data_IF_376195215369
#
_entry.id   IF_376195215369
#
_cell.length_a   1.000
_cell.length_b   1.000
_cell.length_c   1.000
_cell.angle_alpha   90.00
_cell.angle_beta   90.00
_cell.angle_gamma   90.00
#
_symmetry.space_group_name_H-M   'P 1'
#
loop_
_entity.id
_entity.type
_entity.pdbx_description
1 polymer ?
#
# COMPACT_ATOMS: atom_id res chain seq x y z
N UNK A 1 19.49 11.48 22.00
CA UNK A 1 19.27 10.27 21.33
C UNK A 1 18.25 10.94 20.86
N UNK A 2 18.56 10.76 19.06
CA UNK A 2 17.33 10.98 18.18
C UNK A 2 16.34 10.04 18.32
N UNK A 3 15.10 10.56 18.59
CA UNK A 3 14.14 10.01 19.10
C UNK A 3 13.43 9.01 17.16
N UNK A 4 13.38 7.76 17.61
CA UNK A 4 13.43 7.22 16.89
C UNK A 4 11.78 6.87 15.97
N UNK A 5 11.13 7.50 16.69
CA UNK A 5 9.56 7.35 16.44
C UNK A 5 9.03 7.71 15.12
N UNK A 6 9.90 8.00 14.32
CA UNK A 6 9.52 8.63 13.03
C UNK A 6 10.25 8.16 11.87
N UNK A 7 10.94 6.79 12.01
CA UNK A 7 12.24 6.36 11.06
C UNK A 7 11.78 5.15 10.41
N UNK A 8 10.42 4.15 11.15
CA UNK A 8 9.88 3.07 10.33
C UNK A 8 8.50 3.45 10.56
N UNK A 9 7.75 2.84 9.49
CA UNK A 9 6.27 3.09 9.63
C UNK A 9 5.50 2.57 10.86
N UNK A 10 4.64 3.05 11.64
CA UNK A 10 3.72 2.62 12.33
C UNK A 10 2.16 2.49 11.95
N UNK A 11 1.66 1.39 11.91
CA UNK A 11 0.66 0.75 11.05
C UNK A 11 -0.65 1.41 12.23
N UNK A 12 -0.55 1.20 13.14
CA UNK A 12 -2.06 1.66 14.08
C UNK A 12 -1.71 3.42 14.01
N UNK A 13 -0.77 3.91 13.74
CA UNK A 13 -0.97 5.89 13.67
C UNK A 13 -0.94 6.35 12.38
N UNK A 14 -0.75 5.49 11.03
CA UNK A 14 -0.97 6.07 9.90
C UNK A 14 -1.56 7.01 10.03
N UNK A 15 -1.98 7.73 9.44
CA UNK A 15 -2.42 9.10 8.61
C UNK A 15 -1.22 10.07 7.88
N UNK A 16 -1.61 9.65 6.41
CA UNK A 16 -0.95 10.54 5.28
C UNK A 16 -1.44 11.25 4.56
N UNK A 17 -2.01 12.31 5.66
CA UNK A 17 -2.52 13.84 5.38
C UNK A 17 -2.51 14.40 4.21
N UNK A 18 -1.12 14.24 3.35
CA UNK A 18 -0.92 14.99 2.50
C UNK A 18 -1.35 14.17 0.99
N UNK A 19 -1.95 13.01 1.33
CA UNK A 19 -2.64 12.29 -0.14
C UNK A 19 -4.09 12.14 -0.17
N UNK A 20 -4.23 12.23 -1.36
CA UNK A 20 -5.55 12.15 -1.68
C UNK A 20 -6.82 11.35 -1.16
N UNK A 21 -7.74 11.65 -1.47
CA UNK A 21 -8.77 10.55 -0.34
C UNK A 21 -8.69 8.96 -0.53
N UNK A 22 -8.76 8.90 -2.31
CA UNK A 22 -8.25 7.41 -2.62
C UNK A 22 -7.50 6.83 -2.36
N UNK A 23 -6.26 7.71 -2.19
CA UNK A 23 -5.20 6.88 -2.00
C UNK A 23 -4.94 6.71 -0.64
N UNK A 24 -5.68 7.74 0.54
CA UNK A 24 -5.83 7.15 1.92
C UNK A 24 -6.44 6.08 2.32
N UNK A 25 -7.28 5.70 1.12
CA UNK A 25 -8.16 4.66 1.62
C UNK A 25 -7.51 3.57 1.20
N UNK A 26 -7.02 3.47 0.09
CA UNK A 26 -6.46 1.97 -0.67
C UNK A 26 -5.13 1.48 0.27
N UNK A 27 -4.59 2.89 0.78
CA UNK A 27 -3.19 2.32 1.50
C UNK A 27 -3.55 1.99 3.35
N UNK A 28 -4.80 2.39 3.95
CA UNK A 28 -5.36 2.18 5.17
C UNK A 28 -5.85 0.39 4.64
N UNK A 29 -6.69 0.29 3.64
CA UNK A 29 -7.08 -1.38 3.42
C UNK A 29 -5.82 -2.40 2.90
N UNK A 30 -4.56 -1.51 2.47
CA UNK A 30 -3.28 -2.39 2.78
C UNK A 30 -2.52 -2.88 4.04
N UNK A 31 -2.75 -1.75 4.82
CA UNK A 31 -2.11 -1.96 5.92
C UNK A 31 -3.05 -3.16 7.02
N UNK A 32 -4.73 -2.97 6.44
CA UNK A 32 -5.37 -4.09 7.44
C UNK A 32 -4.97 -5.41 6.78
N UNK A 33 -5.13 -5.23 5.47
CA UNK A 33 -4.85 -6.87 5.13
C UNK A 33 -3.48 -7.51 5.24
N UNK A 34 -2.56 -6.69 5.49
CA UNK A 34 -0.96 -7.53 6.16
C UNK A 34 -1.44 -6.96 7.92
N UNK A 35 -2.05 -6.37 8.36
CA UNK A 35 -2.61 -6.57 9.75
C UNK A 35 -3.22 -8.32 10.16
N UNK A 36 -4.53 -8.06 8.80
CA UNK A 36 -5.44 -9.29 9.38
C UNK A 36 -4.68 -10.91 8.90
N UNK A 37 -3.23 -10.51 8.37
CA UNK A 37 -2.43 -11.63 8.06
C UNK A 37 -1.78 -12.37 9.77
N UNK A 38 -1.18 -11.02 10.39
CA UNK A 38 -0.17 -11.08 11.43
C UNK A 38 1.30 -11.41 10.94
N UNK A 39 2.52 -10.92 11.78
CA UNK A 39 3.59 -11.17 11.29
C UNK A 39 4.00 -12.78 11.65
N UNK A 40 3.13 -13.39 12.16
CA UNK A 40 3.47 -15.12 12.12
C UNK A 40 3.46 -15.78 10.45
N UNK A 41 2.13 -15.25 10.09
CA UNK A 41 1.88 -15.94 8.68
C UNK A 41 2.70 -15.84 8.03
N UNK A 42 3.17 -13.77 7.73
CA UNK A 42 4.11 -13.31 6.60
C UNK A 42 5.33 -13.56 6.93
N UNK A 43 6.06 -13.86 7.93
CA UNK A 43 7.15 -14.95 7.79
C UNK A 43 7.53 -16.28 7.35
N UNK A 44 6.53 -17.21 7.39
CA UNK A 44 6.18 -18.48 7.23
C UNK A 44 6.36 -18.03 5.58
N UNK A 45 5.27 -17.67 4.83
CA UNK A 45 4.88 -17.58 3.90
C UNK A 45 5.99 -16.76 3.49
N UNK A 46 6.79 -16.17 3.62
CA UNK A 46 8.17 -15.41 2.81
C UNK A 46 9.14 -16.51 3.26
N UNK A 47 9.18 -17.48 4.31
CA UNK A 47 10.45 -18.57 4.57
C UNK A 47 10.40 -19.97 3.14
N UNK A 48 8.83 -20.29 2.98
CA UNK A 48 8.28 -21.20 2.57
C UNK A 48 8.21 -20.62 0.26
N UNK A 49 8.69 -19.73 0.46
CA UNK A 49 8.55 -18.84 -1.21
C UNK A 49 7.16 -18.69 -2.01
N UNK A 50 5.61 -18.82 -0.25
CA UNK A 50 4.72 -18.73 -0.95
C UNK A 50 4.62 -17.88 -2.46
N UNK A 51 3.23 -18.40 -2.94
CA UNK A 51 3.17 -17.71 -4.29
C UNK A 51 1.42 -16.88 -3.73
N UNK A 52 2.25 -15.53 -4.08
CA UNK A 52 1.23 -14.66 -3.43
C UNK A 52 -0.27 -14.41 -4.27
N UNK A 53 -0.99 -14.84 -4.17
CA UNK A 53 -2.10 -15.32 -5.11
C UNK A 53 -3.13 -14.27 -4.47
N UNK A 54 -3.43 -14.26 -3.32
CA UNK A 54 -4.56 -13.76 -2.13
C UNK A 54 -3.62 -12.63 -2.31
N UNK A 55 -2.74 -11.96 -2.50
CA UNK A 55 -2.25 -10.88 -2.40
C UNK A 55 -3.14 -10.08 -3.83
N UNK A 56 -2.61 -10.65 -4.71
CA UNK A 56 -2.90 -9.92 -6.33
C UNK A 56 -4.34 -10.19 -6.21
N UNK A 57 -5.26 -10.90 -5.83
CA UNK A 57 -6.86 -10.50 -5.57
C UNK A 57 -7.09 -9.34 -5.00
N UNK A 58 -6.55 -8.86 -3.70
CA UNK A 58 -6.85 -8.21 -3.47
C UNK A 58 -6.54 -6.95 -3.90
N UNK A 59 -5.40 -6.26 -4.53
CA UNK A 59 -4.82 -5.84 -5.58
C UNK A 59 -5.44 -5.26 -6.24
N UNK A 60 -6.12 -6.11 -7.48
CA UNK A 60 -6.94 -6.80 -8.03
C UNK A 60 -8.54 -5.93 -7.57
N UNK A 61 -8.97 -6.83 -6.58
CA UNK A 61 -10.30 -6.08 -5.64
C UNK A 61 -9.78 -4.30 -4.99
N UNK A 62 -8.81 -3.99 -4.71
CA UNK A 62 -9.02 -2.47 -4.63
C UNK A 62 -9.02 -1.93 -5.84
N UNK A 63 -8.09 -2.23 -6.72
CA UNK A 63 -7.44 -1.64 -8.23
C UNK A 63 -6.21 -0.99 -7.52
N UNK A 64 -5.58 -0.65 -6.56
CA UNK A 64 -3.97 -0.66 -5.93
C UNK A 64 -3.41 -0.26 -6.83
N UNK A 65 -2.52 -1.33 -7.74
CA UNK A 65 -1.66 -1.27 -9.05
C UNK A 65 -2.35 -0.54 -10.01
N UNK A 66 -3.84 -0.46 -10.17
CA UNK A 66 -4.24 0.33 -11.01
C UNK A 66 -4.15 1.94 -11.11
N UNK A 67 -4.38 2.41 -9.79
CA UNK A 67 -4.50 3.44 -9.13
C UNK A 67 -3.26 4.21 -8.82
N UNK A 68 -2.48 3.44 -8.21
CA UNK A 68 -0.69 4.14 -8.23
C UNK A 68 0.29 3.91 -9.33
N UNK A 69 0.35 2.91 -10.41
CA UNK A 69 1.52 2.44 -10.92
C UNK A 69 0.75 3.04 -12.30
N UNK A 70 -0.01 3.43 -12.93
CA UNK A 70 -0.62 3.26 -14.46
C UNK A 70 -0.29 5.03 -14.33
N UNK A 71 0.45 5.71 -15.96
CA UNK A 71 0.68 6.65 -16.26
C UNK A 71 -0.79 7.44 -16.37
N UNK A 72 -0.66 9.06 -16.46
CA UNK A 72 -1.75 9.61 -16.22
C UNK A 72 -2.88 9.42 -18.04
N UNK A 73 -1.53 9.61 -18.97
CA UNK A 73 -1.90 9.37 -20.41
C UNK A 73 -3.29 7.95 -20.52
N UNK A 74 -2.66 7.04 -19.44
CA UNK A 74 -3.80 5.83 -19.68
C UNK A 74 -5.25 6.07 -18.71
N UNK A 75 -5.19 7.00 -18.17
CA UNK A 75 -6.16 7.25 -16.86
C UNK A 75 -7.37 7.27 -17.43
N UNK A 76 -7.93 7.13 -18.79
CA UNK A 76 -8.99 7.45 -19.21
C UNK A 76 -10.20 8.19 -18.71
N UNK A 77 -9.34 9.41 -18.52
CA UNK A 77 -9.80 10.47 -17.34
C UNK A 77 -10.62 10.41 -15.86
N UNK A 78 -9.97 8.81 -15.60
CA UNK A 78 -10.17 8.93 -13.91
C UNK A 78 -8.86 9.52 -13.25
N UNK A 79 -9.14 11.04 -12.41
CA UNK A 79 -8.03 11.73 -12.18
C UNK A 79 -7.17 10.83 -10.77
N UNK A 80 -7.87 9.74 -10.20
CA UNK A 80 -6.85 9.09 -9.36
C UNK A 80 -5.97 8.28 -10.10
N UNK A 81 -5.75 8.13 -11.37
CA UNK A 81 -4.95 6.98 -11.74
C UNK A 81 -3.81 7.71 -12.60
N UNK A 82 -2.77 8.15 -12.06
CA UNK A 82 -1.91 8.91 -11.99
C UNK A 82 -0.55 8.38 -11.25
N UNK A 83 0.87 8.02 -12.21
CA UNK A 83 1.84 7.69 -11.45
C UNK A 83 2.42 9.23 -10.61
N UNK A 84 2.76 8.93 -9.78
CA UNK A 84 3.04 9.87 -8.23
C UNK A 84 4.04 9.22 -7.74
N UNK A 85 5.54 10.11 -8.02
CA UNK A 85 6.50 8.87 -7.38
C UNK A 85 6.31 9.23 -5.68
N UNK A 86 6.04 10.43 -5.03
CA UNK A 86 5.60 10.74 -3.58
C UNK A 86 4.63 9.71 -3.39
N UNK A 87 3.16 9.39 -4.00
CA UNK A 87 2.32 8.23 -3.57
C UNK A 87 2.94 6.83 -3.84
N UNK A 88 3.78 6.35 -4.39
CA UNK A 88 4.19 5.19 -4.97
C UNK A 88 5.53 5.44 -3.89
N UNK A 89 6.53 5.78 -3.37
CA UNK A 89 7.04 5.82 -2.20
C UNK A 89 6.25 5.80 -0.77
N UNK A 90 4.90 6.02 -0.56
CA UNK A 90 4.47 6.06 0.65
C UNK A 90 3.57 4.34 0.20
N UNK A 91 3.05 4.07 -0.80
CA UNK A 91 2.93 3.14 -1.18
C UNK A 91 3.98 1.72 -0.79
N UNK A 92 5.20 2.16 -1.38
CA UNK A 92 6.51 1.07 -0.69
C UNK A 92 6.94 1.22 0.16
N UNK A 93 6.87 1.73 1.65
CA UNK A 93 7.08 1.82 3.01
C UNK A 93 6.24 1.40 3.28
N UNK A 94 5.09 0.52 2.95
CA UNK A 94 4.05 -0.51 3.40
C UNK A 94 4.03 -1.79 3.23
#
# INVERSE_FOLDING_TARGET
MPNSSGLLLNPNTFDPQQLDPESRRQLRALIEWFEERGKTRLLRDDLEAAWVSDFLDFVKKERLFATFLTPSEFAAGDANKRWDTSRNAVLSEI
#
